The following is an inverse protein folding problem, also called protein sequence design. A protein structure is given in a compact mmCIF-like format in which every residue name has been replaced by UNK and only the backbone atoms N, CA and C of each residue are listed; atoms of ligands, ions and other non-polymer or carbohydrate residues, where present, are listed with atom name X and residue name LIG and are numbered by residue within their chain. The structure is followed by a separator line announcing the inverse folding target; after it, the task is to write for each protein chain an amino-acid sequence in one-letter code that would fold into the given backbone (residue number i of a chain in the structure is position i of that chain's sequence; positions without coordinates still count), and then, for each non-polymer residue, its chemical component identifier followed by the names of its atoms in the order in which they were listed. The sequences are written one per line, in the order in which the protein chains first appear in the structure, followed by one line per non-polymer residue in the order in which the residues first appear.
data_IF_629538211303
#
_entry.id   IF_629538211303
#
_cell.length_a   1.000
_cell.length_b   1.000
_cell.length_c   1.000
_cell.angle_alpha   90.00
_cell.angle_beta   90.00
_cell.angle_gamma   90.00
#
_symmetry.space_group_name_H-M   'P 1'
#
loop_
_entity.id
_entity.type
_entity.pdbx_description
1 polymer ?
#
# COMPACT_ATOMS: atom_id res chain seq x y z
N UNK A 1 20.72 40.11 -27.80
CA UNK A 1 20.06 40.00 -26.72
C UNK A 1 18.74 39.11 -27.09
N UNK A 2 18.81 38.07 -27.86
CA UNK A 2 17.40 37.43 -27.94
C UNK A 2 17.59 35.56 -27.44
N UNK A 3 18.66 35.48 -26.71
CA UNK A 3 18.55 33.86 -26.19
C UNK A 3 18.16 34.18 -24.83
N UNK A 4 18.37 35.20 -24.19
CA UNK A 4 17.76 35.39 -22.68
C UNK A 4 16.01 35.16 -22.31
N UNK A 5 15.37 35.85 -23.52
CA UNK A 5 13.94 35.90 -23.89
C UNK A 5 13.19 34.54 -24.03
N UNK A 6 14.11 33.93 -25.11
CA UNK A 6 13.83 32.43 -25.48
C UNK A 6 13.41 31.82 -24.18
N UNK A 7 14.40 31.77 -23.68
CA UNK A 7 15.13 30.70 -22.52
C UNK A 7 13.50 30.92 -21.54
N UNK A 8 13.52 31.92 -20.91
CA UNK A 8 12.67 32.55 -20.18
C UNK A 8 10.99 32.39 -20.57
N UNK A 9 10.93 32.25 -22.11
CA UNK A 9 9.51 31.52 -22.47
C UNK A 9 9.52 30.25 -22.45
N UNK A 10 10.59 29.52 -23.17
CA UNK A 10 10.39 27.50 -22.91
C UNK A 10 10.31 27.56 -21.65
N UNK A 11 10.84 28.27 -20.74
CA UNK A 11 10.75 27.58 -19.10
C UNK A 11 9.16 28.20 -18.66
N UNK A 12 8.69 29.52 -18.86
CA UNK A 12 7.12 29.26 -18.70
C UNK A 12 6.18 28.51 -19.35
N UNK A 13 6.55 28.00 -20.89
CA UNK A 13 5.72 26.83 -21.62
C UNK A 13 5.82 25.94 -21.07
N UNK A 14 6.96 25.40 -20.41
CA UNK A 14 7.06 24.08 -19.51
C UNK A 14 6.45 23.84 -17.88
N UNK A 15 6.74 25.26 -17.87
CA UNK A 15 5.91 25.34 -16.64
C UNK A 15 4.36 25.36 -16.65
N UNK A 16 3.38 26.29 -17.41
CA UNK A 16 2.32 26.15 -17.76
C UNK A 16 1.77 24.34 -18.19
N UNK A 17 2.56 23.90 -19.07
CA UNK A 17 2.21 22.74 -19.88
C UNK A 17 2.42 21.58 -18.42
N UNK A 18 3.17 21.35 -17.53
CA UNK A 18 3.25 20.71 -16.05
C UNK A 18 2.60 21.17 -15.10
N UNK A 19 1.82 22.63 -15.06
CA UNK A 19 0.55 22.74 -14.30
C UNK A 19 -0.57 22.33 -15.27
N UNK A 20 -0.91 22.42 -16.25
CA UNK A 20 -2.28 22.41 -17.25
C UNK A 20 -1.97 20.26 -16.80
N UNK A 21 -1.37 19.47 -17.00
CA UNK A 21 -1.03 18.04 -16.88
C UNK A 21 -1.23 17.89 -15.63
N UNK A 22 -1.20 18.50 -14.78
CA UNK A 22 -1.66 18.09 -12.89
C UNK A 22 -3.65 18.05 -12.64
N UNK A 23 -4.12 18.94 -14.28
CA UNK A 23 -5.71 18.84 -14.18
C UNK A 23 -6.23 17.64 -14.79
N UNK A 24 -6.01 16.69 -14.00
CA UNK A 24 -6.66 15.77 -14.17
C UNK A 24 -7.98 15.43 -13.87
N UNK A 25 -9.31 16.12 -15.09
CA UNK A 25 -10.49 16.40 -14.73
C UNK A 25 -11.14 14.98 -13.81
N UNK A 26 -11.95 15.16 -13.02
CA UNK A 26 -12.08 14.47 -11.64
C UNK A 26 -12.92 13.37 -12.21
N UNK A 27 -12.80 12.40 -12.62
CA UNK A 27 -13.85 10.98 -12.50
C UNK A 27 -14.82 11.28 -11.75
N UNK A 28 -15.74 12.09 -11.69
CA UNK A 28 -16.68 11.90 -11.05
C UNK A 28 -17.91 11.43 -11.66
N UNK A 29 -18.50 11.02 -10.90
CA UNK A 29 -19.64 10.03 -11.38
C UNK A 29 -20.69 10.18 -10.77
N UNK A 30 -22.23 10.32 -10.93
CA UNK A 30 -23.21 10.35 -9.80
C UNK A 30 -23.34 9.25 -8.96
N UNK A 31 -24.39 9.62 -7.45
CA UNK A 31 -23.93 8.90 -6.67
C UNK A 31 -24.87 7.22 -7.52
N UNK A 32 -23.89 6.11 -7.11
CA UNK A 32 -24.42 5.11 -7.76
C UNK A 32 -25.51 4.44 -6.89
N UNK A 33 -26.49 3.98 -7.42
CA UNK A 33 -27.74 3.34 -6.33
C UNK A 33 -27.97 1.85 -6.37
N UNK A 34 -28.36 1.15 -6.02
CA UNK A 34 -28.32 -0.52 -5.75
C UNK A 34 -27.87 -1.38 -6.16
N UNK A 35 -26.43 -0.79 -5.41
CA UNK A 35 -24.73 -1.62 -5.56
C UNK A 35 -24.83 -2.36 -4.27
N UNK A 36 -25.68 -2.79 -3.64
CA UNK A 36 -25.75 -4.07 -2.85
C UNK A 36 -27.24 -4.77 -2.32
N UNK A 37 -27.21 -6.30 -2.37
CA UNK A 37 -25.41 -6.99 -2.19
C UNK A 37 -24.40 -6.73 -3.52
N UNK A 38 -23.14 -6.38 -3.21
CA UNK A 38 -22.37 -6.17 -4.29
C UNK A 38 -22.36 -7.65 -5.32
N UNK A 39 -22.24 -7.10 -6.67
CA UNK A 39 -22.38 -7.65 -7.78
C UNK A 39 -22.04 -6.65 -8.87
N UNK A 40 -21.96 -7.42 -10.20
CA UNK A 40 -21.30 -6.80 -11.47
C UNK A 40 -19.95 -6.74 -11.52
N UNK A 41 -19.40 -5.99 -12.26
CA UNK A 41 -17.84 -6.10 -12.38
C UNK A 41 -16.86 -4.99 -11.71
N UNK A 42 -17.52 -4.47 -10.42
CA UNK A 42 -16.92 -3.86 -9.43
C UNK A 42 -16.55 -4.86 -8.21
N UNK A 43 -17.41 -6.11 -8.30
CA UNK A 43 -17.25 -6.74 -7.51
C UNK A 43 -16.26 -7.80 -7.59
N UNK A 44 -15.01 -7.96 -6.81
CA UNK A 44 -13.84 -8.98 -6.97
C UNK A 44 -14.52 -10.50 -6.87
N UNK A 45 -15.11 -10.63 -5.52
CA UNK A 45 -15.03 -11.69 -5.13
C UNK A 45 -15.28 -11.21 -3.23
N UNK A 46 -15.77 -12.36 -2.50
CA UNK A 46 -15.96 -12.40 -0.84
C UNK A 46 -14.97 -12.30 -0.60
N UNK A 47 -14.34 -11.44 0.50
CA UNK A 47 -13.14 -11.87 1.32
C UNK A 47 -13.33 -12.93 2.67
N UNK A 48 -12.17 -14.19 2.47
CA UNK A 48 -12.29 -14.62 3.75
C UNK A 48 -12.14 -14.67 5.04
N UNK A 49 -12.96 -15.86 5.53
CA UNK A 49 -12.47 -15.39 7.49
C UNK A 49 -11.31 -16.70 7.85
N UNK A 50 -10.83 -15.73 8.55
CA UNK A 50 -9.84 -16.41 9.74
C UNK A 50 -9.94 -16.51 10.84
N UNK A 51 -9.60 -17.40 11.50
CA UNK A 51 -9.91 -17.02 13.68
C UNK A 51 -8.22 -16.82 13.66
N UNK A 52 -8.06 -15.91 14.16
CA UNK A 52 -6.84 -15.75 15.43
C UNK A 52 -6.80 -15.74 16.71
N UNK A 53 -6.14 -17.36 16.74
CA UNK A 53 -6.27 -17.74 18.71
C UNK A 53 -5.37 -16.51 19.40
N UNK A 54 -5.72 -15.51 19.85
CA UNK A 54 -4.80 -14.40 20.88
C UNK A 54 -4.28 -15.46 22.59
N UNK A 55 -4.43 -16.53 22.49
CA UNK A 55 -3.98 -17.26 23.65
C UNK A 55 -2.92 -18.47 23.35
N UNK A 56 -2.84 -18.51 21.82
CA UNK A 56 -1.60 -18.69 21.35
C UNK A 56 -0.04 -17.46 21.42
N UNK A 57 0.96 -18.49 21.65
CA UNK A 57 2.40 -17.60 21.84
C UNK A 57 2.23 -16.26 20.61
N UNK A 58 3.16 -14.83 20.64
CA UNK A 58 2.64 -14.18 19.38
C UNK A 58 2.92 -15.00 18.08
N UNK A 59 4.49 -15.68 18.51
CA UNK A 59 4.70 -15.90 16.93
C UNK A 59 3.79 -16.77 16.07
N UNK A 60 3.20 -17.75 16.88
CA UNK A 60 2.02 -18.47 16.38
C UNK A 60 0.97 -18.31 16.10
N UNK A 61 0.37 -17.16 16.32
CA UNK A 61 -0.95 -16.43 16.01
C UNK A 61 -1.23 -16.86 14.57
N UNK A 62 -0.29 -15.84 13.36
CA UNK A 62 -0.25 -15.96 11.90
C UNK A 62 0.18 -17.46 11.42
N UNK A 63 0.46 -18.21 12.08
CA UNK A 63 1.08 -19.39 11.33
C UNK A 63 -0.18 -19.66 10.22
N UNK A 64 -1.44 -20.10 10.47
CA UNK A 64 -2.59 -20.80 9.67
C UNK A 64 -2.38 -19.89 8.45
N UNK A 65 -3.03 -18.93 8.84
CA UNK A 65 -3.23 -17.48 7.32
C UNK A 65 -1.97 -17.33 6.77
N UNK A 66 -0.80 -17.26 7.24
CA UNK A 66 0.53 -17.19 6.21
C UNK A 66 0.93 -18.35 6.07
N UNK A 67 0.65 -19.54 6.28
CA UNK A 67 0.82 -20.85 5.51
C UNK A 67 -0.09 -20.70 3.97
N UNK A 68 -1.09 -20.42 4.10
CA UNK A 68 -2.23 -20.17 2.75
C UNK A 68 -1.81 -18.77 2.03
N UNK A 69 -1.50 -17.91 2.68
CA UNK A 69 -1.27 -16.66 2.00
C UNK A 69 0.33 -16.38 1.62
N UNK A 70 1.35 -17.13 1.98
CA UNK A 70 2.80 -16.66 1.53
C UNK A 70 3.28 -16.53 0.19
N UNK A 71 2.34 -17.44 -0.98
CA UNK A 71 3.06 -17.08 -1.97
C UNK A 71 2.06 -15.38 -2.55
N UNK A 72 1.25 -15.31 -2.10
CA UNK A 72 0.47 -13.79 -2.72
C UNK A 72 1.41 -13.03 -2.08
N UNK A 73 1.93 -12.87 -0.44
CA UNK A 73 2.59 -12.28 0.20
C UNK A 73 4.10 -12.17 -0.12
N UNK A 74 4.80 -13.33 -1.37
CA UNK A 74 6.06 -12.72 -2.20
C UNK A 74 5.63 -12.08 -2.89
N UNK A 75 4.89 -12.54 -3.72
CA UNK A 75 4.70 -11.33 -4.94
C UNK A 75 4.89 -10.20 -5.49
N UNK A 76 3.85 -9.76 -3.56
CA UNK A 76 3.89 -8.10 -3.32
C UNK A 76 5.24 -7.55 -3.07
N UNK A 77 5.82 -8.22 -2.17
CA UNK A 77 7.04 -8.20 -1.83
C UNK A 77 8.33 -8.20 -2.45
N UNK A 78 8.78 -9.13 -3.66
CA UNK A 78 8.87 -8.58 -4.80
C UNK A 78 8.77 -7.55 -5.55
N UNK A 79 7.18 -7.36 -5.98
CA UNK A 79 7.21 -6.38 -6.62
C UNK A 79 7.58 -4.86 -5.76
N UNK A 80 7.54 -5.00 -4.50
CA UNK A 80 7.85 -3.73 -4.01
C UNK A 80 9.28 -3.62 -4.48
N UNK A 81 10.47 -4.65 -4.15
CA UNK A 81 11.85 -4.63 -4.19
C UNK A 81 11.86 -4.03 -6.03
N UNK A 82 11.22 -4.52 -6.99
CA UNK A 82 11.22 -3.84 -8.11
C UNK A 82 10.78 -2.54 -8.21
N UNK A 83 10.06 -1.98 -7.80
CA UNK A 83 9.81 -0.75 -7.83
C UNK A 83 11.34 0.23 -6.97
N UNK A 84 11.88 -0.37 -5.50
CA UNK A 84 12.78 0.23 -4.96
C UNK A 84 13.68 0.05 -6.31
N UNK A 85 14.25 -0.98 -6.69
CA UNK A 85 15.32 -0.77 -7.61
C UNK A 85 15.20 0.09 -8.37
N UNK A 86 14.26 0.03 -9.34
CA UNK A 86 13.51 0.81 -10.16
C UNK A 86 14.20 2.05 -9.98
N UNK A 87 13.99 2.42 -8.85
CA UNK A 87 14.49 4.35 -7.89
C UNK A 87 15.80 4.19 -7.78
N UNK A 88 16.29 3.52 -7.35
CA UNK A 88 17.77 2.92 -6.06
C UNK A 88 17.87 2.18 -7.31
N UNK A 89 18.98 1.58 -8.26
CA UNK A 89 19.79 0.37 -8.83
C UNK A 89 20.69 -0.26 -8.20
N UNK A 90 21.69 0.92 -7.40
CA UNK A 90 22.45 0.28 -6.27
C UNK A 90 22.51 -1.16 -5.51
N UNK A 91 20.89 -1.26 -5.24
CA UNK A 91 20.81 -2.41 -4.16
C UNK A 91 20.64 -1.93 -2.88
N UNK A 92 21.71 -0.86 -2.46
CA UNK A 92 22.04 -0.57 -1.21
C UNK A 92 20.76 -0.31 -0.28
N UNK A 93 19.56 0.60 -0.79
CA UNK A 93 18.69 0.38 0.29
C UNK A 93 18.07 -0.86 0.56
N UNK A 94 17.52 -2.15 -0.34
CA UNK A 94 17.44 -3.43 -0.05
C UNK A 94 18.40 -4.03 1.24
N UNK A 95 19.84 -3.74 0.62
CA UNK A 95 21.23 -4.13 2.27
C UNK A 95 20.76 -3.40 3.13
N UNK A 96 20.10 -2.47 3.47
CA UNK A 96 20.10 -1.24 4.68
C UNK A 96 18.97 -1.97 5.36
N UNK A 97 17.48 -2.40 4.29
CA UNK A 97 15.96 -2.75 4.60
C UNK A 97 16.63 -4.13 5.84
N UNK A 98 17.53 -5.57 4.86
CA UNK A 98 17.64 -6.30 5.41
C UNK A 98 19.37 -6.41 6.59
N UNK A 99 19.39 -5.62 6.21
CA UNK A 99 20.77 -5.77 7.57
C UNK A 99 20.73 -4.64 8.40
N UNK A 100 20.08 -3.53 8.58
CA UNK A 100 19.91 -2.49 9.53
C UNK A 100 18.98 -1.91 10.05
N UNK A 101 17.72 -2.29 9.24
CA UNK A 101 16.18 -1.69 9.92
C UNK A 101 15.95 -2.49 11.35
N UNK A 102 16.02 -3.75 11.05
CA UNK A 102 15.96 -4.20 12.16
C UNK A 102 16.81 -4.45 13.61
N UNK A 103 17.78 -3.61 13.61
CA UNK A 103 18.65 -3.45 14.46
C UNK A 103 18.33 -1.81 14.62
N UNK A 104 17.99 -0.77 14.00
CA UNK A 104 17.77 0.50 13.67
C UNK A 104 16.22 1.03 14.45
N UNK A 105 15.61 0.00 14.40
CA UNK A 105 14.09 0.20 14.80
C UNK A 105 14.13 -0.29 16.35
N UNK A 106 15.08 -0.99 16.64
CA UNK A 106 15.08 -1.91 18.18
C UNK A 106 14.28 -2.79 18.33
N UNK A 107 13.53 -3.20 19.47
CA UNK A 107 13.10 -3.93 19.80
C UNK A 107 11.20 -3.46 19.42
N UNK A 108 10.59 -3.96 19.09
CA UNK A 108 9.37 -3.35 19.17
C UNK A 108 8.81 -3.72 20.25
N UNK A 109 7.39 -2.83 20.55
CA UNK A 109 7.37 -4.00 22.17
C UNK A 109 6.05 -4.98 21.62
N UNK A 110 6.07 -6.03 22.64
CA UNK A 110 5.27 -7.30 22.67
C UNK A 110 4.05 -6.98 22.47
N UNK A 111 3.05 -7.48 21.49
CA UNK A 111 3.66 -8.68 20.72
C UNK A 111 3.86 -8.49 19.37
N UNK A 112 4.03 -7.37 19.01
CA UNK A 112 3.94 -7.37 17.13
C UNK A 112 5.40 -7.84 17.07
N UNK A 113 6.69 -8.07 17.63
CA UNK A 113 8.02 -8.32 17.46
C UNK A 113 8.17 -9.77 16.98
N UNK A 114 7.62 -10.74 18.06
CA UNK A 114 7.31 -11.76 18.05
C UNK A 114 6.48 -12.73 16.60
N UNK A 115 5.18 -11.87 16.70
CA UNK A 115 4.41 -12.27 15.39
C UNK A 115 5.19 -11.62 14.23
N UNK A 116 5.81 -10.41 14.16
CA UNK A 116 6.66 -10.69 13.24
C UNK A 116 7.74 -11.61 12.20
N UNK A 117 8.11 -11.78 13.08
CA UNK A 117 9.51 -12.98 13.64
C UNK A 117 8.98 -14.23 13.09
N UNK A 118 7.43 -14.49 13.91
CA UNK A 118 6.63 -16.13 13.34
C UNK A 118 6.72 -16.15 11.66
N UNK A 119 5.82 -15.01 10.97
CA UNK A 119 5.41 -14.52 9.56
C UNK A 119 6.84 -14.89 8.49
N UNK A 120 7.73 -14.19 9.04
CA UNK A 120 9.37 -13.94 8.49
C UNK A 120 9.36 -15.68 8.48
N UNK A 121 9.50 -16.39 9.42
CA UNK A 121 10.44 -17.24 9.52
C UNK A 121 9.36 -18.58 8.57
N UNK A 122 8.12 -18.79 8.86
CA UNK A 122 7.49 -19.21 8.18
C UNK A 122 7.33 -19.04 6.35
N UNK A 123 7.48 -17.78 5.95
CA UNK A 123 7.84 -17.13 4.27
C UNK A 123 8.46 -17.38 4.19
N UNK A 124 10.07 -17.08 4.72
CA UNK A 124 11.54 -16.98 4.64
C UNK A 124 11.57 -15.74 3.80
N UNK A 125 10.69 -14.81 4.05
CA UNK A 125 10.80 -13.67 3.86
C UNK A 125 11.97 -12.28 4.72
N UNK A 126 13.09 -12.12 4.39
CA UNK A 126 13.82 -11.12 5.38
C UNK A 126 12.53 -10.68 6.68
N UNK A 127 13.10 -10.37 7.78
CA UNK A 127 12.41 -10.11 8.90
C UNK A 127 12.18 -8.61 8.62
N UNK A 128 13.13 -7.62 7.87
CA UNK A 128 13.39 -6.15 7.53
C UNK A 128 12.40 -5.79 6.30
N UNK A 129 12.04 -6.98 5.58
CA UNK A 129 10.97 -6.27 4.52
C UNK A 129 9.58 -6.64 4.97
N UNK A 130 9.26 -7.45 6.62
CA UNK A 130 8.37 -7.78 7.22
C UNK A 130 7.85 -6.67 7.78
N UNK A 131 9.01 -6.23 8.24
CA UNK A 131 8.74 -4.98 8.73
C UNK A 131 8.25 -3.85 7.90
N UNK A 132 9.46 -3.82 7.23
CA UNK A 132 8.87 -2.44 5.75
C UNK A 132 7.31 -2.61 5.71
N UNK A 133 7.34 -3.76 5.25
CA UNK A 133 5.47 -3.87 4.98
C UNK A 133 4.57 -3.38 6.24
N UNK A 134 4.77 -3.78 7.20
CA UNK A 134 4.12 -3.29 8.47
C UNK A 134 3.98 -1.45 8.18
N UNK A 135 5.03 -1.11 7.93
CA UNK A 135 5.20 0.18 8.42
C UNK A 135 4.79 1.07 6.94
N UNK A 136 5.05 0.05 5.57
CA UNK A 136 4.18 0.79 4.77
C UNK A 136 2.57 1.25 4.80
N UNK A 137 1.51 0.71 5.55
CA UNK A 137 0.20 1.30 5.67
C UNK A 137 0.15 2.75 6.08
N UNK A 138 1.48 3.07 6.97
CA UNK A 138 0.94 4.56 7.51
C UNK A 138 1.58 5.57 6.47
N UNK A 139 2.19 5.62 5.43
CA UNK A 139 2.88 5.75 4.30
C UNK A 139 2.08 6.48 3.72
N UNK A 140 1.03 5.41 2.92
CA UNK A 140 0.51 5.57 1.49
C UNK A 140 -0.86 5.02 1.40
N UNK A 141 -1.71 4.67 2.57
CA UNK A 141 -2.94 4.29 2.74
C UNK A 141 -3.41 5.58 2.76
N UNK A 142 -4.94 5.88 2.08
CA UNK A 142 -5.83 6.67 1.35
C UNK A 142 -7.16 6.27 1.84
N UNK A 143 -7.99 6.76 2.82
CA UNK A 143 -9.30 6.01 3.31
C UNK A 143 -10.52 6.69 3.79
N UNK A 144 -11.64 6.81 3.17
CA UNK A 144 -12.71 7.39 3.85
C UNK A 144 -13.67 6.55 4.79
N UNK A 145 -13.82 7.23 5.66
CA UNK A 145 -14.55 6.82 6.62
C UNK A 145 -15.62 7.32 7.02
N UNK A 146 -17.20 6.81 7.43
CA UNK A 146 -18.29 7.77 7.23
C UNK A 146 -19.17 7.03 8.88
N UNK A 147 -19.45 8.08 9.60
CA UNK A 147 -20.15 7.68 10.60
C UNK A 147 -22.04 8.11 10.57
N UNK A 148 -22.58 7.38 10.59
CA UNK A 148 -23.77 7.97 10.12
C UNK A 148 -25.01 7.32 11.85
N UNK A 149 -25.95 8.41 11.87
CA UNK A 149 -26.68 7.69 13.15
C UNK A 149 -27.93 7.89 12.77
N UNK A 150 -29.30 7.19 12.94
CA UNK A 150 -30.24 7.27 12.53
C UNK A 150 -31.20 7.80 13.31
N UNK A 151 -32.59 8.68 12.73
CA UNK A 151 -33.63 8.90 14.03
C UNK A 151 -33.75 8.17 15.25
N UNK A 152 -33.84 6.91 14.91
CA UNK A 152 -33.45 5.98 16.35
C UNK A 152 -32.66 6.21 17.13
N UNK A 153 -31.30 6.55 16.50
CA UNK A 153 -30.27 6.26 18.07
C UNK A 153 -29.45 5.42 17.29
N UNK A 154 -29.72 4.83 15.97
CA UNK A 154 -28.69 3.48 15.47
C UNK A 154 -27.67 4.16 14.98
N UNK A 155 -26.62 4.03 15.71
CA UNK A 155 -25.05 4.36 14.60
C UNK A 155 -24.38 3.18 13.57
N UNK A 156 -24.49 3.88 12.69
CA UNK A 156 -23.31 2.38 11.97
C UNK A 156 -22.45 3.19 11.43
N UNK A 157 -20.99 2.89 11.70
CA UNK A 157 -19.67 2.54 11.53
C UNK A 157 -19.54 2.21 10.00
N UNK A 158 -19.24 2.74 8.94
CA UNK A 158 -18.54 2.29 7.97
C UNK A 158 -17.05 2.73 7.43
N UNK A 159 -16.30 2.02 8.32
CA UNK A 159 -15.26 2.20 7.67
C UNK A 159 -14.61 1.43 6.77
N UNK A 160 -13.84 1.98 5.93
CA UNK A 160 -13.36 1.43 5.05
C UNK A 160 -13.91 2.24 3.56
N UNK A 161 -14.46 2.93 3.16
CA UNK A 161 -14.69 3.43 2.14
C UNK A 161 -13.59 3.78 1.11
N UNK A 162 -13.35 2.49 0.45
CA UNK A 162 -12.01 2.29 -0.63
C UNK A 162 -10.78 2.90 -0.37
N UNK A 163 -10.30 1.59 0.81
CA UNK A 163 -8.82 1.96 1.11
C UNK A 163 -7.93 1.70 -0.40
N UNK A 164 -7.47 2.48 -0.93
CA UNK A 164 -6.79 2.60 -1.91
C UNK A 164 -4.93 2.46 -1.46
N UNK A 165 -3.91 1.61 -1.99
CA UNK A 165 -2.80 1.51 -2.11
C UNK A 165 -2.38 2.02 -3.18
N UNK A 166 -1.94 3.25 -3.56
CA UNK A 166 -1.74 4.03 -5.07
C UNK A 166 -0.27 3.57 -5.08
N UNK A 167 0.39 2.86 -5.34
CA UNK A 167 1.28 1.83 -6.31
C UNK A 167 1.05 2.02 -7.77
N UNK A 168 1.81 3.01 -8.31
CA UNK A 168 1.62 3.07 -9.86
C UNK A 168 2.65 1.84 -10.43
N UNK A 169 2.31 0.97 -11.34
CA UNK A 169 2.65 0.04 -11.83
C UNK A 169 2.94 0.59 -13.34
N UNK A 170 4.65 1.16 -13.05
CA UNK A 170 5.12 1.51 -14.56
C UNK A 170 5.16 0.14 -15.13
N UNK A 171 3.92 0.73 -16.32
CA UNK A 171 3.72 0.09 -17.32
C UNK A 171 4.84 0.97 -18.29
N UNK A 172 5.57 0.32 -18.52
CA UNK A 172 6.24 -0.04 -19.89
C UNK A 172 6.29 2.04 -20.57
N UNK A 173 7.06 2.88 -19.90
CA UNK A 173 7.78 3.65 -20.78
C UNK A 173 8.76 3.66 -21.83
N UNK A 174 8.98 2.40 -22.47
CA UNK A 174 9.37 1.11 -22.96
C UNK A 174 8.55 1.24 -24.60
N UNK A 175 7.70 2.08 -25.25
CA UNK A 175 6.84 1.80 -25.85
C UNK A 175 6.51 3.42 -27.07
N UNK A 176 7.73 3.80 -27.37
CA UNK A 176 8.21 4.78 -28.17
C UNK A 176 8.96 5.72 -28.30
#
# INVERSE_FOLDING_TARGET
MLGRSLLNFVLLIVAVTCATAQHVPPWTEDCRKSTYPPSGPTYRGPVPWYTINLDLPPYKRWQELITEKAPALKVIVNSMKDVVNAFVPSGKIMQIVDQKLPGLLGNFPGPYEEEMKGISDITGIPLGEIISFNIFYEFFTICTSIITEDKKGKCVLREGGHCKVPMERKKNLLNK
#
